data_IF_175736582963
#
_entry.id   IF_175736582963
#
_cell.length_a   1.000
_cell.length_b   1.000
_cell.length_c   1.000
_cell.angle_alpha   90.00
_cell.angle_beta   90.00
_cell.angle_gamma   90.00
#
_symmetry.space_group_name_H-M   'P 1'
#
loop_
_entity.id
_entity.type
_entity.pdbx_description
1 polymer ?
#
# COMPACT_ATOMS: atom_id res chain seq x y z
N UNK A 1 -19.13 -3.87 8.16
CA UNK A 1 -17.71 -4.46 8.27
C UNK A 1 -17.20 -3.06 8.36
N UNK A 2 -16.30 -2.57 8.58
CA UNK A 2 -16.00 -0.96 8.70
C UNK A 2 -15.55 -0.59 7.28
N UNK A 3 -15.60 -0.09 6.79
CA UNK A 3 -15.29 0.80 5.46
C UNK A 3 -14.99 2.10 6.55
N UNK A 4 -13.29 2.45 5.69
CA UNK A 4 -12.39 3.17 6.11
C UNK A 4 -13.54 4.77 6.23
N UNK A 5 -13.87 5.29 7.55
CA UNK A 5 -14.73 6.55 6.93
C UNK A 5 -14.07 7.55 6.37
N UNK A 6 -13.81 7.66 5.09
CA UNK A 6 -13.07 8.63 4.24
C UNK A 6 -12.49 9.83 4.87
N UNK A 7 -13.02 10.50 5.66
CA UNK A 7 -13.05 11.76 6.70
C UNK A 7 -11.87 11.22 7.67
N UNK A 8 -10.82 10.03 7.99
CA UNK A 8 -10.30 9.49 8.79
C UNK A 8 -8.94 9.47 8.22
N UNK A 9 -9.06 9.67 6.97
CA UNK A 9 -7.66 9.34 6.58
C UNK A 9 -6.67 10.15 7.36
N UNK A 10 -5.65 9.12 8.24
CA UNK A 10 -4.53 9.68 9.15
C UNK A 10 -3.32 10.59 8.02
N UNK A 11 -2.72 11.87 8.42
CA UNK A 11 -2.39 12.34 8.50
C UNK A 11 -0.57 11.78 7.82
N UNK A 12 0.06 12.51 7.44
CA UNK A 12 1.73 11.59 6.84
C UNK A 12 2.16 11.79 8.82
N UNK A 13 1.84 13.09 9.58
CA UNK A 13 2.21 12.97 10.95
C UNK A 13 2.05 11.85 11.68
N UNK A 14 0.88 11.74 11.94
CA UNK A 14 0.16 10.41 12.66
C UNK A 14 0.58 9.31 12.38
N UNK A 15 0.48 9.09 10.52
CA UNK A 15 1.22 7.40 10.47
C UNK A 15 2.72 7.38 10.84
N UNK A 16 3.23 8.72 10.46
CA UNK A 16 4.99 8.04 11.25
C UNK A 16 5.45 8.78 12.57
N UNK A 17 3.59 8.82 13.11
CA UNK A 17 4.03 8.57 14.53
C UNK A 17 4.00 6.80 14.85
N UNK A 18 2.94 6.93 14.45
CA UNK A 18 2.20 5.12 14.50
C UNK A 18 3.46 4.34 14.26
N UNK A 19 4.17 4.60 13.03
CA UNK A 19 5.56 3.70 12.97
C UNK A 19 6.69 3.93 13.91
N UNK A 20 6.67 5.17 14.46
CA UNK A 20 7.57 5.55 15.45
C UNK A 20 7.41 4.49 16.69
N UNK A 21 6.62 3.62 17.06
CA UNK A 21 6.11 3.17 18.16
C UNK A 21 6.35 2.04 17.74
N UNK A 22 6.80 1.48 16.51
CA UNK A 22 7.11 -0.23 16.35
C UNK A 22 8.12 0.15 15.61
N UNK A 23 9.44 0.96 14.71
CA UNK A 23 10.62 0.90 14.11
C UNK A 23 11.20 1.64 14.79
N UNK A 24 11.93 1.97 15.53
CA UNK A 24 13.20 2.83 16.05
C UNK A 24 14.03 3.12 14.83
N UNK A 25 14.29 4.67 14.71
CA UNK A 25 14.88 5.04 13.83
C UNK A 25 14.29 4.98 12.18
N UNK A 26 15.31 4.75 11.32
CA UNK A 26 14.68 4.96 9.70
C UNK A 26 13.98 6.04 9.64
N UNK A 27 14.28 7.23 10.02
CA UNK A 27 13.45 8.88 9.71
C UNK A 27 13.11 8.46 8.01
N UNK A 28 13.97 8.67 7.51
CA UNK A 28 13.86 8.59 6.23
C UNK A 28 12.50 7.86 5.11
N UNK A 29 12.82 6.70 5.67
CA UNK A 29 11.98 5.47 4.97
C UNK A 29 10.68 5.60 5.70
N UNK A 30 10.40 5.85 7.19
CA UNK A 30 9.18 6.44 8.02
C UNK A 30 8.64 7.92 7.57
N UNK A 31 9.07 9.02 6.71
CA UNK A 31 8.62 10.02 6.57
C UNK A 31 8.43 9.50 5.17
N UNK A 32 8.60 9.09 3.94
CA UNK A 32 8.67 8.66 2.91
C UNK A 32 7.09 7.35 2.64
N UNK A 33 7.16 6.93 3.17
CA UNK A 33 5.87 5.55 3.41
C UNK A 33 4.82 6.54 3.77
N UNK A 34 4.89 7.77 5.08
CA UNK A 34 3.96 8.62 5.12
C UNK A 34 3.50 9.14 4.41
N UNK A 35 4.19 9.92 3.64
CA UNK A 35 3.51 10.91 2.20
C UNK A 35 3.27 9.99 0.76
N UNK A 36 4.11 8.80 0.85
CA UNK A 36 3.48 8.15 -0.25
C UNK A 36 2.14 7.70 0.21
N UNK A 37 1.43 6.49 1.07
CA UNK A 37 0.27 6.06 1.46
C UNK A 37 -0.64 7.18 1.53
N UNK A 38 -0.39 8.40 2.35
CA UNK A 38 -1.62 9.24 2.32
C UNK A 38 -1.60 9.58 0.71
N UNK A 39 -0.83 9.89 0.00
CA UNK A 39 -0.85 10.45 -1.38
C UNK A 39 -1.71 9.39 -2.30
N UNK A 40 -1.37 7.68 -1.85
CA UNK A 40 -1.86 7.08 -2.53
C UNK A 40 -3.66 6.97 -2.15
N UNK A 41 -3.93 7.38 -1.32
CA UNK A 41 -5.42 6.92 -0.52
C UNK A 41 -6.08 8.19 -0.64
N UNK A 42 -5.45 9.36 -1.24
CA UNK A 42 -5.88 10.54 -1.93
C UNK A 42 -6.21 10.47 -3.49
N UNK A 43 -4.91 9.56 -4.07
CA UNK A 43 -5.44 9.53 -5.91
C UNK A 43 -6.59 8.53 -5.74
N UNK A 44 -6.65 7.36 -4.84
CA UNK A 44 -7.99 6.38 -4.83
C UNK A 44 -9.37 7.58 -5.05
N UNK A 45 -9.27 8.22 -3.76
CA UNK A 45 -10.62 9.13 -3.98
C UNK A 45 -10.88 9.79 -4.74
N UNK A 46 -9.54 10.81 -5.44
CA UNK A 46 -9.90 11.21 -6.60
C UNK A 46 -10.37 11.08 -7.90
N UNK A 47 -10.00 9.43 -8.44
CA UNK A 47 -10.50 8.02 -8.99
C UNK A 47 -12.16 7.92 -8.89
N UNK A 48 -12.44 7.86 -7.32
CA UNK A 48 -13.94 7.12 -7.09
C UNK A 48 -14.67 8.35 -7.69
N UNK A 49 -14.15 9.57 -6.98
CA UNK A 49 -15.39 11.03 -7.37
C UNK A 49 -15.44 11.66 -8.58
N UNK A 50 -14.44 10.96 -9.62
CA UNK A 50 -14.39 11.66 -11.09
C UNK A 50 -15.68 11.29 -11.94
N UNK A 51 -16.65 11.28 -11.58
CA UNK A 51 -18.16 11.18 -12.51
C UNK A 51 -19.01 12.31 -13.13
N UNK A 52 -18.11 13.41 -12.39
CA UNK A 52 -18.75 15.17 -12.62
C UNK A 52 -18.61 16.35 -13.24
N UNK A 53 -17.77 16.20 -13.15
CA UNK A 53 -16.26 17.36 -13.85
C UNK A 53 -15.66 17.18 -14.98
N UNK A 54 -15.62 17.76 -16.62
CA UNK A 54 -15.23 17.61 -17.58
C UNK A 54 -13.70 16.76 -17.35
N UNK A 55 -14.11 15.46 -18.26
CA UNK A 55 -12.74 14.65 -18.11
C UNK A 55 -11.61 15.02 -18.84
N UNK A 56 -11.65 16.28 -19.36
CA UNK A 56 -10.60 16.84 -20.53
C UNK A 56 -9.23 17.99 -19.27
N UNK A 57 -9.86 18.08 -18.12
CA UNK A 57 -8.63 18.93 -17.12
C UNK A 57 -8.75 17.55 -16.04
N UNK A 58 -8.99 16.53 -16.00
CA UNK A 58 -8.70 15.84 -14.80
C UNK A 58 -7.73 15.66 -14.73
N UNK A 59 -6.52 15.83 -13.98
CA UNK A 59 -4.76 16.05 -13.84
C UNK A 59 -4.65 14.39 -13.35
N UNK A 60 -3.85 13.81 -14.21
CA UNK A 60 -3.70 12.47 -14.19
C UNK A 60 -2.37 12.62 -12.60
N UNK A 61 -2.99 11.97 -11.44
CA UNK A 61 -2.48 11.97 -10.39
C UNK A 61 -1.33 10.44 -10.88
N UNK A 62 -0.27 10.22 -10.35
CA UNK A 62 0.54 8.76 -11.09
C UNK A 62 0.70 8.48 -9.71
N UNK A 63 0.97 6.83 -10.09
CA UNK A 63 1.14 6.05 -8.68
C UNK A 63 2.10 6.07 -8.12
N UNK A 64 2.21 6.83 -7.04
CA UNK A 64 3.82 6.68 -5.99
C UNK A 64 3.92 5.15 -5.42
N UNK A 65 4.93 4.41 -6.14
CA UNK A 65 5.58 3.33 -5.95
C UNK A 65 7.17 3.42 -4.86
N UNK A 66 7.15 2.74 -4.52
CA UNK A 66 7.95 2.80 -2.86
C UNK A 66 9.30 1.95 -3.40
N UNK A 67 10.46 1.62 -3.25
CA UNK A 67 11.66 1.31 -3.01
C UNK A 67 12.55 1.31 -1.83
N UNK A 68 12.08 0.27 -0.85
CA UNK A 68 13.16 0.63 0.33
C UNK A 68 14.39 -0.30 0.48
N UNK A 69 15.39 0.30 0.44
CA UNK A 69 17.04 -0.07 0.18
C UNK A 69 17.31 -0.21 1.75
N UNK A 70 17.93 -0.79 1.98
CA UNK A 70 19.08 -1.04 3.16
C UNK A 70 19.40 -2.41 3.50
N UNK A 71 20.25 -2.55 4.83
CA UNK A 71 20.58 -3.80 5.35
C UNK A 71 19.69 -4.93 5.48
N UNK A 72 20.37 -6.35 5.49
CA UNK A 72 19.40 -7.11 6.43
C UNK A 72 19.01 -6.89 7.94
N UNK A 73 17.89 -7.13 8.06
CA UNK A 73 17.60 -6.50 10.02
C UNK A 73 17.20 -5.17 10.16
N UNK A 74 17.02 -4.11 9.14
CA UNK A 74 16.98 -3.15 9.04
C UNK A 74 15.36 -2.64 9.35
N UNK A 75 14.64 -3.76 9.53
CA UNK A 75 12.94 -3.62 9.80
C UNK A 75 12.16 -3.35 8.51
N UNK A 76 12.61 -3.59 7.65
CA UNK A 76 11.95 -3.11 5.69
C UNK A 76 10.95 -4.14 6.15
N UNK A 77 10.27 -5.15 6.15
CA UNK A 77 9.28 -6.04 6.53
C UNK A 77 8.86 -5.22 7.44
N UNK A 78 9.07 -5.90 8.36
CA UNK A 78 8.42 -4.79 9.88
C UNK A 78 7.35 -2.95 9.12
N UNK A 79 8.04 -2.50 8.74
CA UNK A 79 7.47 -0.88 8.41
C UNK A 79 5.93 -1.47 7.53
N UNK A 80 6.42 -2.34 6.57
CA UNK A 80 5.51 -2.55 5.35
C UNK A 80 4.52 -3.30 6.30
N UNK A 81 4.50 -4.41 7.20
CA UNK A 81 3.68 -4.77 7.64
C UNK A 81 2.77 -4.14 9.38
N UNK A 82 3.73 -3.06 9.73
CA UNK A 82 3.12 -2.30 10.42
C UNK A 82 2.09 -1.03 9.85
N UNK A 83 2.80 -0.85 8.84
CA UNK A 83 1.51 0.14 7.87
C UNK A 83 0.39 -0.24 7.61
N UNK A 84 0.40 -1.80 6.87
CA UNK A 84 -0.66 -2.61 6.90
C UNK A 84 -1.74 -2.42 8.09
N UNK A 85 -1.51 -2.56 8.79
CA UNK A 85 -1.98 -3.04 10.35
C UNK A 85 -2.63 -1.71 10.48
N UNK A 86 -1.98 -0.48 10.74
CA UNK A 86 -2.29 0.40 10.55
C UNK A 86 -3.30 0.86 9.77
N UNK A 87 -3.48 1.03 9.13
CA UNK A 87 -4.68 1.26 8.12
C UNK A 87 -5.75 -0.07 7.74
N UNK A 88 -5.48 -0.81 8.04
CA UNK A 88 -6.94 -2.05 8.15
C UNK A 88 -6.70 -2.48 6.74
N UNK A 89 -6.00 -2.49 5.64
CA UNK A 89 -5.92 -3.07 4.73
C UNK A 89 -5.42 -4.47 4.36
N UNK A 90 -6.18 -5.76 3.11
CA UNK A 90 -5.37 -6.39 2.74
C UNK A 90 -3.61 -6.06 2.31
N UNK A 91 -3.02 -7.46 2.81
CA UNK A 91 -1.77 -7.62 2.44
C UNK A 91 -1.00 -8.47 2.44
N UNK A 92 -0.60 -8.58 1.25
CA UNK A 92 0.30 -9.64 0.43
C UNK A 92 2.09 -9.80 0.63
N UNK A 93 2.33 -10.28 0.81
CA UNK A 93 4.10 -10.23 1.21
C UNK A 93 4.74 -11.17 -0.39
N UNK A 94 5.33 -11.11 -0.78
CA UNK A 94 5.59 -11.57 -1.87
C UNK A 94 7.35 -11.70 -2.07
N UNK A 95 8.06 -13.09 -2.69
CA UNK A 95 9.05 -13.07 -2.58
C UNK A 95 9.78 -12.75 -3.85
N UNK A 96 11.01 -12.28 -4.70
CA UNK A 96 10.46 -11.72 -6.09
C UNK A 96 11.47 -12.55 -6.80
N UNK A 97 12.04 -13.57 -5.90
CA UNK A 97 13.61 -14.45 -5.99
C UNK A 97 13.11 -16.07 -6.81
N UNK A 98 11.54 -16.31 -5.96
CA UNK A 98 10.63 -17.04 -6.46
C UNK A 98 9.65 -16.89 -7.42
N UNK A 99 9.91 -15.28 -8.56
CA UNK A 99 9.03 -15.12 -9.34
C UNK A 99 9.89 -15.47 -10.49
N UNK A 100 9.46 -16.14 -11.57
CA UNK A 100 10.00 -16.88 -13.03
C UNK A 100 9.16 -15.74 -13.89
N UNK A 101 9.29 -16.14 -15.17
CA UNK A 101 9.40 -15.90 -16.25
C UNK A 101 8.01 -17.23 -16.82
N UNK A 102 6.63 -17.05 -17.21
CA UNK A 102 5.73 -17.71 -17.42
C UNK A 102 6.06 -19.41 -17.66
N UNK A 103 5.65 -20.01 -16.91
CA UNK A 103 5.35 -21.90 -16.99
C UNK A 103 6.74 -22.42 -16.61
N UNK A 104 7.85 -22.12 -16.14
CA UNK A 104 9.00 -22.78 -16.19
C UNK A 104 9.58 -23.28 -14.96
N UNK A 105 8.62 -23.54 -13.96
CA UNK A 105 9.03 -23.63 -12.41
C UNK A 105 9.18 -22.36 -11.57
N UNK A 106 8.28 -22.29 -10.94
CA UNK A 106 8.54 -20.72 -9.85
C UNK A 106 7.02 -20.65 -9.48
N UNK A 107 6.82 -18.77 -8.30
CA UNK A 107 5.69 -19.05 -8.44
C UNK A 107 5.15 -17.58 -9.61
N UNK A 108 3.74 -17.83 -9.58
CA UNK A 108 3.61 -16.83 -10.75
C UNK A 108 3.17 -15.32 -10.02
N UNK A 109 3.14 -14.35 -11.03
CA UNK A 109 2.75 -12.84 -10.52
C UNK A 109 1.26 -12.87 -9.89
N UNK A 110 0.65 -13.98 -11.01
CA UNK A 110 -0.90 -13.70 -10.47
C UNK A 110 -1.17 -14.25 -9.13
N UNK A 111 -0.18 -15.11 -8.82
CA UNK A 111 -0.18 -15.98 -7.21
C UNK A 111 -0.16 -14.90 -6.13
N UNK A 112 0.48 -13.43 -6.44
CA UNK A 112 0.55 -12.78 -5.51
C UNK A 112 -0.96 -11.82 -5.52
N UNK A 113 -1.45 -11.44 -6.49
CA UNK A 113 -2.60 -11.19 -6.62
C UNK A 113 -4.02 -12.23 -6.18
N UNK A 114 -3.79 -13.35 -6.05
CA UNK A 114 -4.57 -14.34 -5.54
C UNK A 114 -4.49 -14.45 -3.63
N UNK A 115 -3.31 -14.19 -3.54
CA UNK A 115 -3.04 -13.97 -2.16
C UNK A 115 -3.35 -12.72 -1.44
N UNK A 116 -3.33 -11.55 -2.25
CA UNK A 116 -4.05 -10.24 -1.93
C UNK A 116 -5.54 -10.54 -1.67
N UNK A 117 -6.27 -11.46 -2.78
CA UNK A 117 -7.79 -11.24 -2.70
C UNK A 117 -8.20 -12.28 -1.57
N UNK A 118 -7.25 -13.17 -1.18
CA UNK A 118 -7.26 -13.78 0.23
C UNK A 118 -7.35 -13.09 1.24
N UNK A 119 -6.59 -12.53 1.30
CA UNK A 119 -5.96 -11.29 2.51
C UNK A 119 -7.56 -10.83 2.52
N UNK A 120 -8.16 -10.30 1.83
CA UNK A 120 -9.33 -9.42 1.24
C UNK A 120 -10.55 -10.12 1.59
N UNK A 121 -10.78 -11.45 1.97
CA UNK A 121 -11.32 -12.15 2.27
C UNK A 121 -12.44 -12.68 0.76
N UNK A 122 -12.01 -12.57 -0.32
CA UNK A 122 -12.23 -12.90 -1.62
C UNK A 122 -13.19 -11.68 -1.83
N UNK A 123 -13.08 -10.40 -1.10
CA UNK A 123 -13.55 -9.11 -1.13
C UNK A 123 -13.07 -8.04 -2.26
N UNK A 124 -13.38 -8.17 -3.98
CA UNK A 124 -12.29 -7.73 -4.99
C UNK A 124 -12.52 -6.14 -4.73
N UNK A 125 -13.43 -5.31 -4.12
CA UNK A 125 -13.66 -3.40 -3.94
C UNK A 125 -12.46 -3.50 -3.17
N UNK A 126 -12.40 -4.43 -1.53
CA UNK A 126 -11.62 -3.89 -1.09
C UNK A 126 -10.00 -4.05 -1.07
N UNK A 127 -9.64 -5.28 -1.95
CA UNK A 127 -8.49 -5.58 -2.72
C UNK A 127 -7.62 -4.07 -3.64
N UNK A 128 -8.90 -3.42 -4.41
CA UNK A 128 -8.39 -2.52 -5.40
C UNK A 128 -7.97 -1.25 -4.73
N UNK A 129 -9.36 -1.03 -3.33
CA UNK A 129 -8.93 0.34 -2.90
C UNK A 129 -7.34 0.63 -2.04
#
# INVERSE_FOLDING_TARGET
>A
TSEVRWEELPKPREIYEFLEGYVVGQEPAKKALSVAVYNHYKRVQAGENGGGANREDAIELAKSNILLLGPTGSGKTLLAQTLARMLNVPFAIADATALTEAGYVGEDVENILLKLIQAADYDVKKAET
#
